data_IF_777093553011
#
_entry.id   IF_777093553011
#
_cell.length_a   1.000
_cell.length_b   1.000
_cell.length_c   1.000
_cell.angle_alpha   90.00
_cell.angle_beta   90.00
_cell.angle_gamma   90.00
#
_symmetry.space_group_name_H-M   'P 1'
#
loop_
_entity.id
_entity.type
_entity.pdbx_description
1 polymer ?
#
# COMPACT_ATOMS: atom_id res chain seq x y z
N UNK A 1 -12.89 11.06 16.14
CA UNK A 1 -12.46 12.47 15.84
C UNK A 1 -11.44 13.02 16.55
N UNK A 2 -12.22 13.47 17.52
CA UNK A 2 -11.44 14.63 18.78
C UNK A 2 -10.04 14.56 19.02
N UNK A 3 -9.98 13.47 19.49
CA UNK A 3 -8.50 12.70 19.89
C UNK A 3 -7.29 13.19 18.49
N UNK A 4 -8.15 12.77 17.58
CA UNK A 4 -7.13 12.98 16.40
C UNK A 4 -7.22 14.30 16.12
N UNK A 5 -7.77 15.27 15.88
CA UNK A 5 -8.08 16.50 15.64
C UNK A 5 -7.17 17.57 16.90
N UNK A 6 -6.89 17.07 18.24
CA UNK A 6 -6.38 17.46 18.96
C UNK A 6 -5.00 17.30 19.03
N UNK A 7 -4.53 15.99 18.83
CA UNK A 7 -3.39 15.45 18.79
C UNK A 7 -2.47 16.57 16.76
N UNK A 8 -3.31 16.64 16.33
CA UNK A 8 -2.78 17.45 15.01
C UNK A 8 -2.75 18.66 15.18
N UNK A 9 -3.50 19.35 16.09
CA UNK A 9 -3.46 20.43 16.71
C UNK A 9 -2.14 20.81 17.35
N UNK A 10 -2.13 20.03 18.68
CA UNK A 10 -0.56 20.24 19.41
C UNK A 10 0.74 19.46 18.63
N UNK A 11 0.85 18.68 17.51
CA UNK A 11 1.91 18.56 17.07
C UNK A 11 2.20 19.29 15.94
N UNK A 12 1.03 20.79 15.19
CA UNK A 12 1.30 21.37 14.42
C UNK A 12 1.30 20.94 12.90
N UNK A 13 0.26 19.49 12.45
CA UNK A 13 0.14 18.92 11.39
C UNK A 13 0.26 20.08 10.39
N UNK A 14 0.94 19.80 9.17
CA UNK A 14 0.19 20.43 7.71
C UNK A 14 -0.13 19.65 6.99
N UNK A 15 -1.33 19.77 6.88
CA UNK A 15 -2.77 18.93 6.15
C UNK A 15 -3.81 18.30 7.19
N UNK A 16 -4.54 17.14 6.89
CA UNK A 16 -5.58 16.49 7.79
C UNK A 16 -4.86 15.29 7.77
N UNK A 17 -5.37 14.71 9.13
CA UNK A 17 -5.12 12.93 9.51
C UNK A 17 -6.60 12.42 9.65
N UNK A 18 -7.22 12.02 9.10
CA UNK A 18 -8.25 11.06 9.05
C UNK A 18 -8.40 9.60 9.27
N UNK A 19 -8.59 8.81 10.31
CA UNK A 19 -9.12 7.70 10.33
C UNK A 19 -9.81 7.11 9.21
N UNK A 20 -9.80 5.57 8.84
CA UNK A 20 -10.27 5.19 7.61
C UNK A 20 -11.60 4.90 8.08
N UNK A 21 -12.16 5.18 9.58
CA UNK A 21 -13.67 4.86 9.55
C UNK A 21 -13.36 4.98 11.45
N UNK A 22 -14.50 5.32 12.43
CA UNK A 22 -15.21 5.89 13.50
C UNK A 22 -15.36 4.27 14.51
N UNK A 23 -15.48 3.53 13.24
CA UNK A 23 -16.57 2.22 14.34
C UNK A 23 -15.66 1.54 14.68
N UNK A 24 -15.68 1.02 15.77
CA UNK A 24 -14.53 -0.08 16.63
C UNK A 24 -14.84 -1.27 16.10
N UNK A 25 -13.58 -1.49 15.45
CA UNK A 25 -13.97 -3.07 13.93
C UNK A 25 -12.54 -3.59 14.53
N UNK A 26 -12.58 -5.49 14.53
CA UNK A 26 -10.93 -5.72 14.07
C UNK A 26 -11.15 -5.94 13.22
N UNK A 27 -9.73 -6.16 12.30
CA UNK A 27 -9.45 -6.93 10.73
C UNK A 27 -9.17 -8.50 11.39
N UNK A 28 -9.70 -9.39 10.27
CA UNK A 28 -10.30 -10.87 10.28
C UNK A 28 -9.47 -11.39 9.07
N UNK A 29 -8.64 -12.58 9.14
CA UNK A 29 -8.56 -13.08 7.63
C UNK A 29 -9.37 -14.46 7.75
N UNK A 30 -9.85 -15.06 6.54
CA UNK A 30 -9.85 -15.86 6.16
C UNK A 30 -8.38 -16.31 5.56
N UNK A 31 -8.21 -17.86 5.81
CA UNK A 31 -6.70 -18.39 5.21
C UNK A 31 -7.16 -19.82 4.19
N UNK A 32 -6.08 -19.88 3.15
CA UNK A 32 -6.35 -20.89 2.43
C UNK A 32 -6.36 -22.20 2.80
N UNK A 33 -6.07 -22.91 4.15
CA UNK A 33 -7.05 -23.72 4.72
C UNK A 33 -8.49 -23.61 5.20
N UNK A 34 -9.35 -22.53 5.30
CA UNK A 34 -10.72 -22.18 5.71
C UNK A 34 -10.52 -22.05 7.22
N UNK A 35 -9.78 -21.90 7.93
CA UNK A 35 -9.53 -20.95 9.03
C UNK A 35 -9.67 -20.01 9.12
N UNK A 36 -10.05 -19.17 9.99
CA UNK A 36 -10.34 -17.67 10.17
C UNK A 36 -9.57 -17.37 11.96
N UNK A 37 -8.52 -15.84 11.36
CA UNK A 37 -8.16 -15.23 12.48
C UNK A 37 -8.53 -14.29 12.98
N UNK A 38 -8.56 -13.68 13.41
CA UNK A 38 -9.18 -12.13 13.94
C UNK A 38 -8.40 -11.68 14.87
N UNK A 39 -8.12 -9.90 14.77
CA UNK A 39 -7.67 -9.09 14.88
C UNK A 39 -6.18 -9.05 14.49
N UNK A 40 -5.73 -7.81 14.42
CA UNK A 40 -4.79 -7.39 13.15
C UNK A 40 -3.28 -8.45 13.79
N UNK A 41 -3.03 -8.44 14.91
CA UNK A 41 -1.86 -8.98 15.53
C UNK A 41 -1.91 -10.37 15.31
N UNK A 42 -2.95 -10.80 15.05
CA UNK A 42 -2.74 -12.57 14.43
C UNK A 42 -3.26 -12.96 13.25
N UNK A 43 -3.81 -11.77 12.40
CA UNK A 43 -3.54 -11.98 10.59
C UNK A 43 -1.96 -11.71 10.27
N UNK A 44 -1.29 -10.82 11.25
CA UNK A 44 0.41 -10.57 10.75
C UNK A 44 1.18 -12.05 11.53
N UNK A 45 0.32 -12.90 12.57
CA UNK A 45 1.22 -13.53 12.89
C UNK A 45 1.84 -15.09 11.84
N UNK A 46 2.77 -15.45 12.32
CA UNK A 46 3.74 -16.17 11.01
C UNK A 46 3.13 -17.69 11.55
N UNK A 47 3.72 -18.53 10.47
CA UNK A 47 3.18 -20.09 10.76
C UNK A 47 1.81 -20.41 10.57
N UNK A 48 1.17 -19.35 10.36
CA UNK A 48 -0.28 -19.91 9.90
C UNK A 48 -0.30 -20.11 7.99
N UNK A 49 -1.56 -20.84 7.82
CA UNK A 49 -1.81 -20.80 6.27
C UNK A 49 -1.82 -19.55 5.51
N UNK A 50 -1.59 -19.19 4.17
CA UNK A 50 -1.37 -18.20 3.71
C UNK A 50 -3.11 -17.40 4.14
N UNK A 51 -2.74 -16.25 3.98
CA UNK A 51 -4.29 -15.04 3.91
C UNK A 51 -4.97 -15.10 2.08
N UNK A 52 -5.99 -15.86 2.18
CA UNK A 52 -7.53 -16.15 0.91
C UNK A 52 -7.76 -14.54 0.82
N UNK A 53 -8.20 -14.37 2.44
CA UNK A 53 -8.80 -12.57 2.07
C UNK A 53 -8.99 -12.14 3.52
N UNK A 54 -9.10 -10.70 3.68
CA UNK A 54 -9.00 -10.28 5.00
C UNK A 54 -10.57 -9.35 4.55
N UNK A 55 -11.17 -9.60 5.90
CA UNK A 55 -12.64 -8.65 6.11
C UNK A 55 -12.21 -8.17 7.65
N UNK A 56 -13.47 -7.09 7.79
CA UNK A 56 -13.68 -6.71 8.72
C UNK A 56 -15.23 -7.28 9.45
N UNK A 57 -14.39 -7.57 11.38
CA UNK A 57 -15.51 -8.19 12.43
C UNK A 57 -17.28 -7.98 11.58
N UNK A 58 -16.97 -6.14 11.50
CA UNK A 58 -17.99 -5.81 11.52
C UNK A 58 -18.59 -5.44 10.13
N UNK A 59 -19.81 -5.44 9.62
CA UNK A 59 -20.18 -5.84 8.20
C UNK A 59 -20.86 -3.68 7.80
N UNK A 60 -20.86 -3.31 9.01
CA UNK A 60 -21.52 -1.90 8.69
C UNK A 60 -20.41 -1.19 9.38
N UNK A 61 -19.30 -0.96 8.55
CA UNK A 61 -18.53 0.50 8.92
C UNK A 61 -18.90 1.45 7.91
N UNK A 62 -18.80 2.51 8.02
CA UNK A 62 -18.81 3.83 7.15
C UNK A 62 -17.28 4.71 7.26
N UNK A 63 -17.18 5.39 6.22
CA UNK A 63 -16.02 5.89 6.00
C UNK A 63 -15.90 7.62 6.82
N UNK A 64 -14.93 7.65 7.76
CA UNK A 64 -15.19 8.88 8.89
C UNK A 64 -15.70 9.96 7.77
N UNK A 65 -16.35 10.96 8.31
CA UNK A 65 -17.08 12.16 7.23
C UNK A 65 -15.91 13.21 7.24
N UNK A 66 -15.48 13.44 5.64
CA UNK A 66 -14.73 14.42 5.03
C UNK A 66 -13.44 13.52 4.13
N UNK A 67 -13.41 12.09 4.65
CA UNK A 67 -12.29 11.22 3.83
C UNK A 67 -12.82 11.00 2.26
N UNK A 68 -14.32 10.62 1.56
CA UNK A 68 -14.70 10.58 0.19
C UNK A 68 -14.35 11.89 -0.33
N UNK A 69 -15.19 12.99 -0.07
CA UNK A 69 -15.07 14.25 -0.46
C UNK A 69 -13.56 14.90 -0.46
N UNK A 70 -12.52 14.40 0.56
CA UNK A 70 -10.77 14.20 0.44
C UNK A 70 -10.30 13.32 -0.77
N UNK A 71 -10.88 12.76 -0.77
CA UNK A 71 -10.67 11.58 -2.43
C UNK A 71 -11.07 12.48 -3.74
N UNK A 72 -11.94 12.48 -4.01
CA UNK A 72 -12.55 12.84 -4.40
C UNK A 72 -12.19 14.52 -4.99
N UNK A 73 -11.29 14.86 -4.58
CA UNK A 73 -10.87 16.55 -4.25
C UNK A 73 -9.33 16.28 -5.06
N UNK A 74 -8.94 14.83 -4.36
CA UNK A 74 -7.21 14.97 -4.78
C UNK A 74 -7.44 15.13 -6.80
N UNK A 75 -5.60 15.52 -6.49
CA UNK A 75 -4.98 15.45 -7.98
C UNK A 75 -4.34 14.17 -8.18
N UNK A 76 -4.03 13.23 -6.64
CA UNK A 76 -2.85 11.91 -6.38
C UNK A 76 -3.68 11.44 -5.63
N UNK A 77 -3.92 9.99 -5.33
CA UNK A 77 -4.08 9.31 -4.32
C UNK A 77 -3.20 8.35 -4.32
N UNK A 78 -2.43 8.19 -3.04
CA UNK A 78 -1.25 7.38 -2.98
C UNK A 78 -1.60 6.07 -2.41
N UNK A 79 -1.54 4.94 -2.40
CA UNK A 79 -1.79 3.64 -1.72
C UNK A 79 -0.54 2.87 -1.39
N UNK A 80 -0.20 2.88 0.01
CA UNK A 80 0.97 2.54 0.62
C UNK A 80 1.80 4.06 0.95
N UNK A 81 3.34 3.31 0.78
CA UNK A 81 4.10 2.27 1.33
C UNK A 81 3.19 1.64 2.44
N UNK A 82 3.44 0.61 2.57
CA UNK A 82 2.90 -0.24 3.94
C UNK A 82 2.44 -1.60 3.70
N UNK A 83 1.90 -2.56 5.34
CA UNK A 83 1.76 -3.98 5.13
C UNK A 83 0.42 -4.24 3.50
N UNK A 84 0.35 -5.10 2.96
CA UNK A 84 -0.51 -5.15 1.95
C UNK A 84 -1.85 -5.57 2.74
N UNK A 85 -1.97 -6.79 3.09
CA UNK A 85 -3.37 -6.77 4.10
C UNK A 85 -3.28 -5.96 4.99
N UNK A 86 -2.74 -5.87 6.26
CA UNK A 86 -2.99 -4.89 7.31
C UNK A 86 -2.58 -3.51 6.89
N UNK A 87 -2.24 -3.13 5.83
CA UNK A 87 -2.43 -1.72 5.92
C UNK A 87 -3.07 -1.30 4.87
N UNK A 88 -2.34 -1.72 3.76
CA UNK A 88 -3.12 -1.09 2.38
C UNK A 88 -4.47 -1.71 2.22
N UNK A 89 -4.64 -2.94 2.13
CA UNK A 89 -5.98 -3.70 1.60
C UNK A 89 -7.50 -2.90 2.96
N UNK A 90 -6.46 -3.28 3.90
CA UNK A 90 -7.60 -3.02 5.41
C UNK A 90 -8.26 -1.68 5.15
N UNK A 91 -7.16 -0.54 4.40
CA UNK A 91 -8.11 1.03 4.30
C UNK A 91 -9.00 0.70 3.06
N UNK A 92 -9.02 -0.21 2.73
CA UNK A 92 -10.41 -0.76 1.35
C UNK A 92 -10.87 -1.68 2.00
N UNK A 93 -11.08 -1.66 3.01
CA UNK A 93 -12.31 -2.72 3.63
C UNK A 93 -13.49 -1.72 3.61
N UNK A 94 -13.29 -0.22 3.94
CA UNK A 94 -14.27 0.56 4.04
C UNK A 94 -14.92 0.77 2.74
N UNK A 95 -16.30 0.37 2.45
CA UNK A 95 -16.57 0.84 0.88
C UNK A 95 -16.88 1.77 0.37
N UNK A 96 -17.13 2.71 0.83
CA UNK A 96 -17.03 3.96 0.96
C UNK A 96 -15.51 4.78 0.11
N UNK A 97 -14.72 4.19 0.93
CA UNK A 97 -13.21 4.81 0.53
C UNK A 97 -12.79 4.11 -0.74
N UNK A 98 -13.04 2.32 -0.74
CA UNK A 98 -12.67 1.71 -1.87
C UNK A 98 -13.53 1.94 -3.35
N UNK A 99 -15.18 2.02 -2.99
CA UNK A 99 -15.71 3.39 -4.43
C UNK A 99 -14.96 4.39 -4.04
N UNK A 100 -14.51 5.34 -3.35
CA UNK A 100 -14.13 6.88 -4.12
C UNK A 100 -13.06 7.00 -4.85
N UNK A 101 -12.02 5.92 -4.38
CA UNK A 101 -10.62 5.86 -5.01
C UNK A 101 -11.16 5.12 -6.42
N UNK A 102 -11.78 4.33 -6.62
CA UNK A 102 -12.12 3.27 -8.03
C UNK A 102 -12.66 4.60 -8.84
N UNK A 103 -13.28 5.21 -8.61
CA UNK A 103 -14.04 6.57 -9.66
C UNK A 103 -13.23 7.09 -9.48
N UNK A 104 -12.39 8.00 -8.52
CA UNK A 104 -11.60 9.20 -8.86
C UNK A 104 -10.89 9.57 -9.83
N UNK A 105 -11.09 11.06 -10.53
CA UNK A 105 -10.54 11.68 -11.76
C UNK A 105 -9.24 11.50 -11.37
N UNK A 106 -8.58 11.67 -9.95
CA UNK A 106 -7.19 11.81 -9.84
C UNK A 106 -6.24 10.37 -10.17
N UNK A 107 -4.90 10.59 -9.60
CA UNK A 107 -4.03 9.64 -10.70
C UNK A 107 -3.99 8.59 -9.71
N UNK A 108 -4.27 7.54 -9.36
CA UNK A 108 -4.02 6.43 -8.48
C UNK A 108 -3.22 5.61 -8.65
N UNK A 109 -2.34 5.63 -7.53
CA UNK A 109 -0.83 5.10 -7.60
C UNK A 109 -0.70 4.34 -5.81
N UNK A 110 -0.42 3.03 -6.52
CA UNK A 110 0.30 1.83 -5.59
C UNK A 110 1.52 2.01 -5.38
N UNK A 111 2.31 2.50 -4.19
CA UNK A 111 3.62 2.04 -3.85
C UNK A 111 3.61 1.05 -3.36
N UNK A 112 4.77 0.06 -4.13
CA UNK A 112 4.65 -1.36 -4.07
C UNK A 112 6.26 -1.46 -2.93
N UNK A 113 5.66 -2.49 -1.92
CA UNK A 113 6.17 -3.07 -1.19
C UNK A 113 8.08 -4.18 -1.72
N UNK A 114 8.81 -3.57 -0.87
CA UNK A 114 10.39 -3.96 -1.60
C UNK A 114 10.67 -5.25 -1.40
N UNK A 115 9.73 -5.66 -0.18
CA UNK A 115 9.97 -7.28 0.41
C UNK A 115 8.75 -7.49 0.52
N UNK A 116 8.89 -9.62 0.19
CA UNK A 116 7.94 -9.98 0.95
C UNK A 116 7.92 -9.98 2.18
N UNK A 117 6.94 -10.34 2.94
CA UNK A 117 6.35 -10.27 4.22
C UNK A 117 5.66 -11.83 5.01
N UNK A 118 6.82 -12.31 6.09
CA UNK A 118 6.73 -13.28 6.42
C UNK A 118 4.86 -13.51 7.19
N UNK A 119 4.19 -14.21 7.22
CA UNK A 119 2.70 -14.68 7.06
C UNK A 119 1.54 -13.89 6.29
N UNK A 120 2.01 -13.40 5.50
CA UNK A 120 1.51 -12.18 4.78
C UNK A 120 1.25 -12.55 3.09
N UNK A 121 2.31 -12.31 2.93
CA UNK A 121 2.89 -12.10 1.07
C UNK A 121 3.66 -13.00 1.18
N UNK A 122 4.28 -14.07 1.43
CA UNK A 122 5.38 -15.09 1.80
C UNK A 122 5.43 -15.39 0.26
N UNK A 123 4.71 -15.95 -0.48
CA UNK A 123 4.96 -16.49 -2.34
C UNK A 123 4.56 -15.31 -3.30
N UNK A 124 4.12 -13.91 -2.53
CA UNK A 124 3.51 -13.08 -3.72
C UNK A 124 4.95 -12.33 -4.28
N UNK A 125 4.66 -12.07 -5.57
CA UNK A 125 5.70 -11.02 -6.25
C UNK A 125 4.58 -9.62 -6.58
N UNK A 126 5.30 -8.80 -7.30
CA UNK A 126 4.98 -7.29 -7.57
C UNK A 126 3.50 -6.99 -8.12
N UNK A 127 3.92 -8.68 -9.25
CA UNK A 127 2.43 -8.51 -9.96
C UNK A 127 1.38 -9.09 -8.72
N UNK A 128 1.42 -10.14 -7.91
CA UNK A 128 0.09 -10.29 -7.09
C UNK A 128 -0.12 -9.40 -6.29
N UNK A 129 1.27 -8.33 -5.84
CA UNK A 129 0.45 -7.39 -4.67
C UNK A 129 -0.47 -6.00 -5.67
N UNK A 130 0.11 -5.80 -6.63
CA UNK A 130 -0.30 -5.31 -7.68
C UNK A 130 -2.06 -5.90 -8.02
N UNK A 131 -2.63 -6.76 -7.99
CA UNK A 131 -3.55 -7.30 -8.20
C UNK A 131 -4.49 -7.64 -7.03
N UNK A 132 -3.48 -7.86 -6.02
CA UNK A 132 -4.18 -7.53 -4.81
C UNK A 132 -5.17 -6.20 -4.34
N UNK A 133 -4.70 -5.09 -4.83
CA UNK A 133 -4.90 -3.64 -4.70
C UNK A 133 -5.83 -3.66 -5.40
N UNK A 134 -5.71 -4.62 -6.65
CA UNK A 134 -6.68 -3.82 -7.70
C UNK A 134 -8.21 -4.32 -6.97
N UNK A 135 -8.19 -5.90 -6.84
CA UNK A 135 -9.22 -6.60 -5.82
C UNK A 135 -10.07 -6.15 -5.26
N UNK A 136 -9.07 -5.14 -4.12
CA UNK A 136 -9.58 -4.89 -2.96
C UNK A 136 -10.40 -3.20 -3.38
N UNK A 137 -10.08 -2.88 -4.64
CA UNK A 137 -10.78 -1.67 -5.30
C UNK A 137 -11.78 -2.11 -6.36
N UNK A 138 -12.29 -3.06 -5.99
CA UNK A 138 -13.70 -3.75 -7.13
C UNK A 138 -12.94 -4.31 -8.48
N UNK A 139 -11.73 -4.35 -8.56
CA UNK A 139 -11.21 -5.00 -10.08
C UNK A 139 -10.85 -3.63 -10.92
N UNK A 140 -10.65 -2.22 -10.49
CA UNK A 140 -10.40 -1.09 -11.09
C UNK A 140 -10.34 -0.38 -10.50
N UNK A 141 -9.75 1.24 -11.47
CA UNK A 141 -9.06 2.47 -10.68
C UNK A 141 -7.63 2.49 -9.90
N UNK A 142 -6.86 1.43 -10.30
CA UNK A 142 -5.50 1.34 -10.20
C UNK A 142 -4.61 2.20 -11.38
N UNK A 143 -4.51 2.92 -11.62
CA UNK A 143 -3.29 3.31 -12.50
C UNK A 143 -1.95 3.13 -12.80
N UNK A 144 -1.20 3.17 -12.11
CA UNK A 144 0.10 2.95 -11.74
C UNK A 144 0.05 2.29 -10.47
N UNK A 145 1.72 1.33 -10.54
CA UNK A 145 2.34 0.93 -9.41
C UNK A 145 3.84 1.45 -9.98
N UNK A 146 4.30 2.10 -8.61
CA UNK A 146 5.54 2.98 -8.53
C UNK A 146 6.60 1.81 -7.97
N UNK A 147 7.77 1.39 -8.24
CA UNK A 147 8.58 0.39 -8.31
C UNK A 147 9.97 0.77 -7.78
N UNK A 148 10.65 0.02 -6.64
CA UNK A 148 12.15 0.37 -6.83
C UNK A 148 12.72 0.09 -7.52
N UNK A 149 14.04 0.50 -8.00
CA UNK A 149 14.79 0.13 -9.44
C UNK A 149 15.98 0.80 -8.86
N UNK A 150 16.32 0.80 -7.65
CA UNK A 150 17.31 1.01 -6.81
C UNK A 150 17.99 -0.56 -6.64
N UNK A 151 18.82 -1.28 -7.04
CA UNK A 151 19.18 -2.63 -6.52
C UNK A 151 20.02 -2.68 -5.10
N UNK A 152 19.10 -3.39 -3.91
CA UNK A 152 19.66 -3.20 -2.90
C UNK A 152 20.93 -3.99 -2.73
N UNK A 153 22.15 -3.62 -2.16
CA UNK A 153 23.74 -4.56 -2.03
C UNK A 153 23.13 -5.57 -1.65
N UNK A 154 23.82 -6.69 -2.00
CA UNK A 154 23.65 -7.99 -1.60
C UNK A 154 23.98 -8.68 0.10
N UNK A 155 24.26 -7.51 0.75
CA UNK A 155 24.44 -7.97 2.04
C UNK A 155 23.80 -7.81 2.74
N UNK A 156 22.81 -6.62 2.27
CA UNK A 156 21.14 -6.10 3.36
C UNK A 156 20.09 -6.76 2.28
N UNK A 157 20.15 -7.37 0.89
CA UNK A 157 19.32 -8.62 0.95
C UNK A 157 19.27 -9.85 1.24
N UNK A 158 20.89 -10.34 1.92
CA UNK A 158 20.81 -11.43 2.62
C UNK A 158 20.21 -11.19 3.89
N UNK A 159 20.51 -10.00 4.47
CA UNK A 159 20.22 -9.88 6.02
C UNK A 159 18.54 -9.71 6.22
N UNK A 160 17.88 -9.16 5.15
CA UNK A 160 16.59 -9.63 5.43
C UNK A 160 15.89 -10.70 4.99
N UNK A 161 16.40 -11.19 3.81
CA UNK A 161 15.95 -12.49 3.41
C UNK A 161 15.77 -13.64 4.78
N UNK A 162 17.33 -13.71 5.63
CA UNK A 162 17.06 -14.79 6.83
C UNK A 162 16.08 -14.26 7.77
N UNK A 163 15.34 -13.33 7.51
CA UNK A 163 14.22 -13.03 8.30
C UNK A 163 13.03 -13.06 7.46
N UNK A 164 12.56 -13.90 6.26
CA UNK A 164 11.73 -14.15 5.50
C UNK A 164 10.78 -12.86 4.57
N UNK A 165 12.07 -11.81 4.46
CA UNK A 165 12.05 -10.27 3.98
C UNK A 165 12.57 -10.86 2.58
N UNK A 166 12.13 -11.61 1.88
CA UNK A 166 12.82 -11.39 0.49
C UNK A 166 12.39 -9.80 -0.61
N UNK A 167 13.89 -9.59 -1.43
CA UNK A 167 13.54 -8.55 -1.58
C UNK A 167 12.98 -8.91 -3.16
N UNK A 168 11.98 -8.09 -3.96
CA UNK A 168 10.83 -8.59 -4.70
C UNK A 168 11.17 -7.77 -6.12
N UNK A 169 11.99 -8.91 -6.96
CA UNK A 169 13.04 -7.95 -8.32
C UNK A 169 11.18 -7.86 -9.44
N UNK A 170 12.04 -6.16 -9.81
CA UNK A 170 10.85 -5.79 -10.84
C UNK A 170 11.89 -6.25 -12.17
N UNK A 171 11.52 -7.62 -12.61
CA UNK A 171 12.30 -8.49 -13.36
C UNK A 171 11.35 -8.12 -14.93
N UNK A 172 11.47 -8.24 -15.72
CA UNK A 172 10.63 -7.96 -17.10
C UNK A 172 9.77 -8.91 -17.40
N UNK A 173 9.60 -10.21 -17.05
CA UNK A 173 8.19 -11.12 -16.85
C UNK A 173 7.62 -10.20 -15.85
N UNK A 174 8.05 -9.62 -14.55
CA UNK A 174 7.19 -8.75 -13.73
C UNK A 174 6.25 -8.06 -14.14
N UNK A 175 7.00 -6.98 -14.56
CA UNK A 175 6.65 -5.89 -15.37
C UNK A 175 5.48 -6.20 -16.69
N UNK A 176 5.67 -6.93 -17.20
CA UNK A 176 4.90 -7.72 -17.80
C UNK A 176 3.80 -8.01 -17.80
N UNK A 177 3.29 -8.89 -16.46
CA UNK A 177 2.05 -9.38 -15.86
C UNK A 177 1.42 -8.25 -15.42
N UNK A 178 2.33 -6.94 -15.00
CA UNK A 178 1.42 -5.91 -14.17
C UNK A 178 0.88 -5.19 -15.10
N UNK A 179 1.59 -5.10 -16.36
CA UNK A 179 0.86 -4.51 -17.65
C UNK A 179 -0.21 -5.32 -18.16
N UNK A 180 -0.14 -6.02 -17.88
CA UNK A 180 -1.68 -7.45 -18.46
C UNK A 180 -2.67 -7.07 -17.35
N UNK A 181 -2.49 -6.49 -16.25
CA UNK A 181 -3.53 -6.57 -15.28
C UNK A 181 -4.22 -4.96 -15.49
N UNK A 182 -3.51 -3.96 -16.58
CA UNK A 182 -3.62 -3.19 -17.26
C UNK A 182 -3.31 -1.27 -16.25
N UNK A 183 -2.33 -2.06 -15.29
CA UNK A 183 -2.01 -0.80 -14.87
C UNK A 183 -0.30 -0.91 -15.05
N UNK A 184 -0.15 0.21 -15.22
CA UNK A 184 1.28 1.04 -15.67
C UNK A 184 2.46 0.96 -14.73
N UNK A 185 3.21 -0.01 -14.85
CA UNK A 185 4.38 -0.12 -13.80
C UNK A 185 5.70 1.24 -14.20
N UNK A 186 5.90 1.48 -13.01
CA UNK A 186 6.74 2.83 -13.03
C UNK A 186 7.62 2.70 -12.20
N UNK A 187 8.97 2.54 -12.68
CA UNK A 187 10.23 2.05 -11.72
C UNK A 187 10.99 3.77 -11.35
N UNK A 188 11.57 3.52 -10.27
CA UNK A 188 11.89 5.03 -9.63
C UNK A 188 13.28 4.32 -8.57
N UNK A 189 14.46 5.23 -8.29
CA UNK A 189 15.49 4.69 -7.35
C UNK A 189 14.72 5.27 -5.97
N UNK A 190 13.48 4.60 -4.93
CA UNK A 190 12.90 5.08 -4.22
C UNK A 190 13.28 4.36 -2.85
N UNK A 191 14.30 3.55 -2.20
CA UNK A 191 15.06 3.05 -1.23
C UNK A 191 15.92 3.91 -0.26
N UNK A 192 15.66 3.93 0.65
CA UNK A 192 16.75 4.55 1.52
C UNK A 192 17.98 3.64 1.99
N UNK A 193 19.15 4.49 2.14
CA UNK A 193 20.68 4.54 2.60
C UNK A 193 20.46 3.35 4.01
N UNK A 194 20.65 2.04 3.82
CA UNK A 194 20.76 1.45 4.89
C UNK A 194 21.49 1.63 5.55
N UNK A 195 20.92 2.06 6.90
CA UNK A 195 22.31 2.96 8.14
C UNK A 195 22.34 1.55 9.33
N UNK A 196 21.59 0.57 9.19
CA UNK A 196 21.83 -0.85 9.86
C UNK A 196 20.15 -1.25 10.62
N UNK A 197 20.12 -2.23 11.41
CA UNK A 197 18.91 -2.44 11.68
C UNK A 197 17.99 -1.62 12.71
N UNK A 198 16.50 -1.55 12.09
CA UNK A 198 16.17 -0.35 13.24
C UNK A 198 14.90 -1.36 13.99
N UNK A 199 14.89 -1.15 15.17
CA UNK A 199 13.83 -1.48 16.42
C UNK A 199 12.75 -0.52 16.20
N UNK A 200 11.41 -1.03 15.79
CA UNK A 200 10.46 -0.90 15.58
C UNK A 200 9.52 -1.27 16.75
N UNK A 201 8.36 -0.31 17.67
CA UNK A 201 7.59 -1.33 18.15
C UNK A 201 6.35 -2.20 17.46
N UNK A 202 6.31 -3.42 17.86
CA UNK A 202 5.80 -4.07 17.42
C UNK A 202 5.47 -4.77 15.81
N UNK A 203 6.54 -3.93 14.73
CA UNK A 203 6.57 -4.00 13.52
C UNK A 203 7.78 -4.71 13.16
N UNK A 204 7.52 -5.16 12.21
CA UNK A 204 8.84 -5.78 11.41
C UNK A 204 9.81 -4.73 10.75
N UNK A 205 11.29 -4.37 10.80
CA UNK A 205 11.78 -3.61 10.39
C UNK A 205 12.36 -4.29 8.56
N UNK A 206 12.59 -3.89 7.10
CA UNK A 206 12.31 -4.09 5.96
C UNK A 206 13.34 -3.23 5.08
N UNK A 207 13.42 -3.32 4.20
CA UNK A 207 13.98 -2.57 3.23
C UNK A 207 13.25 -1.31 2.60
N UNK A 208 13.76 0.18 3.42
CA UNK A 208 12.83 1.03 3.22
C UNK A 208 12.87 1.65 2.38
N UNK A 209 11.75 2.75 2.18
CA UNK A 209 11.64 3.80 0.84
C UNK A 209 12.06 5.11 1.38
N UNK A 210 13.16 5.89 1.26
CA UNK A 210 12.97 7.44 1.23
C UNK A 210 12.30 7.91 1.02
N UNK A 211 11.68 9.37 1.65
CA UNK A 211 10.26 9.66 1.83
C UNK A 211 10.71 10.57 0.79
N UNK A 212 11.53 11.26 0.36
CA UNK A 212 11.92 12.48 -0.57
C UNK A 212 11.88 11.33 -2.06
N UNK A 213 12.70 10.98 -2.03
CA UNK A 213 12.64 9.86 -3.68
C UNK A 213 11.56 9.52 -4.01
N UNK A 214 10.35 9.06 -3.35
CA UNK A 214 9.19 8.51 -3.33
C UNK A 214 8.05 9.97 -3.70
N UNK A 215 8.52 10.51 -2.82
CA UNK A 215 7.65 12.27 -3.19
C UNK A 215 7.87 12.87 -4.70
N UNK A 216 9.12 12.55 -4.95
CA UNK A 216 10.16 13.46 -6.41
C UNK A 216 9.57 12.68 -7.41
N UNK A 217 9.43 11.02 -6.95
CA UNK A 217 8.87 10.04 -7.92
C UNK A 217 7.32 10.40 -7.91
N UNK A 218 6.86 10.61 -7.35
CA UNK A 218 5.13 10.97 -7.37
C UNK A 218 4.65 12.19 -8.26
N UNK A 219 5.01 12.96 -7.78
CA UNK A 219 5.06 14.34 -8.47
C UNK A 219 5.59 14.63 -9.45
N UNK A 220 6.54 14.17 -10.34
CA UNK A 220 6.95 14.20 -11.38
C UNK A 220 5.86 13.35 -12.44
N UNK A 221 4.80 11.87 -11.81
CA UNK A 221 4.29 11.55 -12.26
C UNK A 221 2.85 12.13 -12.55
N UNK A 222 2.02 13.62 -11.59
CA UNK A 222 1.38 14.04 -11.53
C UNK A 222 1.74 15.09 -13.07
N UNK A 223 3.13 15.78 -12.98
CA UNK A 223 3.55 16.21 -14.28
C UNK A 223 3.72 15.57 -15.45
N UNK A 224 3.84 14.66 -15.12
CA UNK A 224 3.40 13.85 -16.50
C UNK A 224 2.29 13.88 -17.18
N UNK A 225 1.23 13.47 -16.36
CA UNK A 225 -0.59 13.63 -15.88
C UNK A 225 -1.05 15.10 -16.65
N UNK A 226 -0.18 15.95 -16.06
CA UNK A 226 -0.48 17.44 -16.66
C UNK A 226 -0.34 17.77 -17.64
N UNK A 227 0.53 17.38 -18.42
CA UNK A 227 0.95 17.66 -19.55
C UNK A 227 -0.32 17.26 -21.09
N UNK A 228 -1.12 17.56 -20.67
CA UNK A 228 -1.84 16.87 -21.92
C UNK A 228 -1.77 18.02 -23.34
N UNK A 229 -1.47 18.05 -24.31
CA UNK A 229 -1.72 18.40 -25.61
C UNK A 229 -0.77 19.22 -26.32
N UNK A 230 0.54 19.93 -25.65
CA UNK A 230 1.48 20.80 -26.43
C UNK A 230 2.12 20.78 -27.72
N UNK A 231 1.40 18.88 -27.57
CA UNK A 231 2.19 18.57 -29.18
C UNK A 231 0.81 18.47 -30.41
N UNK A 232 -0.03 18.93 -30.05
CA UNK A 232 -1.24 18.68 -31.09
C UNK A 232 -1.36 20.37 -31.90
N UNK A 233 -0.45 20.78 -31.81
CA UNK A 233 -0.08 22.27 -32.50
C UNK A 233 0.50 22.12 -33.28
#
# INVERSE_FOLDING_TARGET
MRAVEEASRLLKLRGRVLPVTLYNTHLCAELADGSVVEEEVNVRAVGKAPIERIFLKDDNVSATPGSVEAIEAADLITLGPGSLFTTVCACLLVPEIARAIANAQALVVYVANTTRQPGQTDSFDLSDHVRVVQDYLGGSGLDVVLINDDTPPEHLRRHYAERGLEYMEPTALELERIRALGVRPVKAPVIDKWSGPRDLWLKQDTIRHDAERVARALVGLVDERRRPQLRAL
#
